data_IF_308509456990
#
_entry.id   IF_308509456990
#
_cell.length_a   1.000
_cell.length_b   1.000
_cell.length_c   1.000
_cell.angle_alpha   90.00
_cell.angle_beta   90.00
_cell.angle_gamma   90.00
#
_symmetry.space_group_name_H-M   'P 1'
#
loop_
_entity.id
_entity.type
_entity.pdbx_description
1 polymer ?
#
# COMPACT_ATOMS: atom_id res chain seq x y z
N UNK A 1 11.31 -7.47 5.91
CA UNK A 1 11.09 -7.08 4.83
C UNK A 1 10.64 -8.70 4.15
N UNK A 2 12.37 -8.97 3.41
CA UNK A 2 12.35 -9.92 2.75
C UNK A 2 11.35 -11.44 2.97
N UNK A 3 11.96 -11.85 4.30
CA UNK A 3 11.45 -12.91 5.36
C UNK A 3 9.94 -13.24 5.39
N UNK A 4 9.32 -11.69 5.79
CA UNK A 4 7.55 -12.01 5.18
C UNK A 4 7.20 -12.03 3.98
N UNK A 5 8.01 -11.56 2.97
CA UNK A 5 7.43 -11.48 1.76
C UNK A 5 7.73 -12.79 1.34
N UNK A 6 8.79 -13.82 1.40
CA UNK A 6 8.91 -15.76 0.85
C UNK A 6 7.93 -16.02 2.18
N UNK A 7 7.93 -16.06 2.84
CA UNK A 7 6.92 -16.25 4.23
C UNK A 7 4.83 -16.35 3.38
N UNK A 8 4.61 -14.81 3.58
CA UNK A 8 3.53 -14.82 2.56
C UNK A 8 3.63 -15.35 1.00
N UNK A 9 4.52 -15.04 0.71
CA UNK A 9 4.62 -16.17 -1.14
C UNK A 9 4.76 -17.35 -0.81
N UNK A 10 5.48 -18.05 -0.01
CA UNK A 10 5.09 -19.31 0.24
C UNK A 10 3.69 -20.00 0.64
N UNK A 11 3.17 -19.21 1.62
CA UNK A 11 2.33 -19.66 1.70
C UNK A 11 0.88 -19.39 0.89
N UNK A 12 0.93 -18.54 -0.35
CA UNK A 12 0.10 -18.38 -1.24
C UNK A 12 -0.03 -19.05 -2.66
N UNK A 13 1.62 -19.42 -2.46
CA UNK A 13 1.66 -20.56 -4.33
C UNK A 13 1.57 -22.09 -3.45
N UNK A 14 0.87 -22.07 -1.93
CA UNK A 14 0.28 -23.14 -1.37
C UNK A 14 -1.23 -23.18 -1.71
N UNK A 15 -1.82 -22.92 -2.94
CA UNK A 15 -3.10 -22.43 -2.78
C UNK A 15 -4.19 -23.68 -2.47
N UNK A 16 -3.42 -24.41 -1.90
CA UNK A 16 -4.45 -25.68 -1.80
C UNK A 16 -5.34 -25.53 0.08
N UNK A 17 -4.67 -24.38 0.67
CA UNK A 17 -4.64 -24.46 2.07
C UNK A 17 -5.14 -22.82 2.20
N UNK A 18 -6.53 -22.20 1.03
CA UNK A 18 -7.37 -21.04 1.82
C UNK A 18 -8.37 -21.12 3.43
N UNK A 19 -7.68 -21.56 4.11
CA UNK A 19 -8.31 -21.94 5.56
C UNK A 19 -8.04 -20.84 6.85
N UNK A 20 -9.27 -20.16 7.00
CA UNK A 20 -9.56 -19.64 8.59
C UNK A 20 -7.92 -19.54 9.11
N UNK A 21 -6.95 -20.42 9.22
CA UNK A 21 -6.14 -20.35 9.92
C UNK A 21 -5.06 -19.50 9.19
N UNK A 22 -5.30 -18.96 8.08
CA UNK A 22 -4.46 -18.31 7.17
C UNK A 22 -4.35 -16.94 7.62
N UNK A 23 -5.98 -16.39 7.90
CA UNK A 23 -6.56 -15.00 8.35
C UNK A 23 -6.49 -14.97 9.54
N UNK A 24 -6.32 -16.02 10.81
CA UNK A 24 -5.84 -15.82 11.84
C UNK A 24 -4.69 -15.46 12.03
N UNK A 25 -3.50 -16.26 11.19
CA UNK A 25 -2.29 -15.74 11.30
C UNK A 25 -1.80 -14.20 10.98
N UNK A 26 -2.72 -13.85 9.65
CA UNK A 26 -2.56 -12.23 9.24
C UNK A 26 -3.15 -11.42 10.11
N UNK A 27 -4.33 -11.57 10.94
CA UNK A 27 -4.37 -10.93 12.03
C UNK A 27 -3.52 -10.75 13.32
N UNK A 28 -2.91 -11.52 13.77
CA UNK A 28 -2.18 -12.00 14.12
C UNK A 28 -0.78 -11.15 14.10
N UNK A 29 -0.22 -11.29 13.10
CA UNK A 29 0.62 -10.10 12.07
C UNK A 29 0.16 -9.18 12.52
N UNK A 30 -0.67 -8.50 11.83
CA UNK A 30 -1.44 -6.97 11.80
C UNK A 30 -1.56 -6.59 13.43
N UNK A 31 -1.47 -7.28 14.98
CA UNK A 31 -1.86 -7.01 16.28
C UNK A 31 -0.11 -6.72 16.28
N UNK A 32 0.82 -8.10 16.07
CA UNK A 32 1.86 -7.75 16.71
C UNK A 32 2.72 -6.58 15.98
N UNK A 33 2.19 -6.08 14.68
CA UNK A 33 3.27 -4.96 14.25
C UNK A 33 2.46 -3.52 14.70
N UNK A 34 0.80 -3.31 14.89
CA UNK A 34 0.32 -2.13 15.60
C UNK A 34 0.87 -2.22 17.14
N UNK A 35 1.35 -3.02 17.93
CA UNK A 35 1.87 -2.92 19.03
C UNK A 35 3.54 -2.81 18.65
N UNK A 36 4.10 -3.00 17.94
CA UNK A 36 5.77 -2.67 17.57
C UNK A 36 5.45 -1.16 17.13
N UNK A 37 4.42 -0.43 16.57
CA UNK A 37 4.46 0.92 15.98
C UNK A 37 3.77 1.64 16.99
N UNK A 38 3.19 1.34 18.26
CA UNK A 38 2.70 2.28 19.19
C UNK A 38 3.80 2.33 20.32
N UNK A 39 4.56 1.28 20.13
CA UNK A 39 5.97 1.24 21.36
C UNK A 39 6.63 2.21 21.04
N UNK A 40 6.84 2.76 19.89
CA UNK A 40 7.68 3.79 19.05
C UNK A 40 7.09 4.95 19.08
N UNK A 41 6.13 5.40 19.65
CA UNK A 41 5.60 6.76 19.50
C UNK A 41 5.49 7.54 20.90
N UNK A 42 6.55 6.97 21.98
CA UNK A 42 6.43 7.89 23.17
C UNK A 42 7.45 8.77 23.45
N UNK A 43 8.30 9.27 22.29
CA UNK A 43 9.17 10.26 22.34
C UNK A 43 8.66 11.28 21.66
N UNK A 44 8.12 12.36 21.78
CA UNK A 44 8.80 13.42 21.39
C UNK A 44 7.57 14.29 21.93
N UNK A 45 7.95 14.20 23.10
CA UNK A 45 7.16 15.69 24.09
C UNK A 45 7.53 16.52 23.61
N UNK A 46 6.55 17.58 22.69
CA UNK A 46 6.92 19.31 23.12
C UNK A 46 5.58 19.69 22.46
N UNK A 47 5.48 20.52 23.53
CA UNK A 47 4.15 22.17 23.45
C UNK A 47 3.46 22.39 22.64
N UNK A 48 2.02 21.12 22.79
CA UNK A 48 1.40 21.48 21.88
C UNK A 48 0.76 22.88 22.05
N UNK A 49 0.72 23.56 21.26
CA UNK A 49 -0.27 24.96 21.04
C UNK A 49 -1.66 24.61 20.69
N UNK A 50 -2.55 25.03 21.18
CA UNK A 50 -3.94 24.69 21.51
C UNK A 50 -4.61 25.29 20.33
N UNK A 51 -3.74 24.34 18.86
CA UNK A 51 -4.81 24.27 17.92
C UNK A 51 -5.80 23.36 17.98
N UNK A 52 -7.34 23.65 17.89
CA UNK A 52 -7.87 22.41 18.20
C UNK A 52 -7.32 21.28 17.40
N UNK A 53 -7.63 20.10 18.05
CA UNK A 53 -6.96 18.97 17.78
C UNK A 53 -8.58 18.47 15.98
N UNK A 54 -9.45 18.86 16.24
CA UNK A 54 -10.33 18.89 14.99
C UNK A 54 -9.65 19.70 14.53
N UNK A 55 -9.42 20.74 14.36
CA UNK A 55 -8.82 21.29 12.75
C UNK A 55 -7.54 20.69 12.21
N UNK A 56 -6.42 19.97 13.10
CA UNK A 56 -5.26 19.13 12.80
C UNK A 56 -6.15 18.09 12.04
N UNK A 57 -7.33 17.50 12.31
CA UNK A 57 -7.73 15.71 12.11
C UNK A 57 -8.44 16.37 10.74
N UNK A 58 -9.38 17.06 10.38
CA UNK A 58 -9.89 17.96 9.37
C UNK A 58 -9.12 17.84 8.46
N UNK A 59 -7.82 18.71 8.52
CA UNK A 59 -7.09 19.40 7.45
C UNK A 59 -5.95 17.78 6.74
N UNK A 60 -6.01 16.96 7.66
CA UNK A 60 -5.44 15.37 7.34
C UNK A 60 -6.31 14.93 6.61
N UNK A 61 -7.36 14.68 7.27
CA UNK A 61 -8.21 13.74 6.02
C UNK A 61 -9.14 14.52 5.05
N UNK A 62 -9.00 15.27 4.40
CA UNK A 62 -9.17 16.17 3.40
C UNK A 62 -7.88 16.30 2.65
N UNK A 63 -7.09 16.62 3.05
CA UNK A 63 -5.02 16.24 2.06
C UNK A 63 -5.29 14.59 2.03
N UNK A 64 -5.85 13.53 2.76
CA UNK A 64 -5.35 11.93 2.27
C UNK A 64 -6.62 12.28 1.20
N UNK A 65 -7.92 12.66 1.21
CA UNK A 65 -8.80 12.57 0.07
C UNK A 65 -8.67 13.40 -1.29
N UNK A 66 -7.92 14.44 -1.02
CA UNK A 66 -7.24 15.21 -2.19
C UNK A 66 -6.40 14.18 -2.86
N UNK A 67 -5.57 13.94 -2.07
CA UNK A 67 -4.52 12.82 -2.39
C UNK A 67 -4.97 11.61 -3.31
N UNK A 68 -6.05 11.11 -2.48
CA UNK A 68 -6.36 9.51 -3.36
C UNK A 68 -7.06 9.84 -4.78
N UNK A 69 -7.96 11.45 -4.69
CA UNK A 69 -8.85 11.50 -5.99
C UNK A 69 -7.50 11.95 -6.66
N UNK A 70 -7.16 12.85 -6.18
CA UNK A 70 -5.61 13.21 -7.57
C UNK A 70 -4.94 12.02 -8.31
N UNK A 71 -4.55 11.26 -7.01
CA UNK A 71 -3.59 9.76 -7.73
C UNK A 71 -4.50 8.96 -8.73
N UNK A 72 -6.07 8.76 -8.30
CA UNK A 72 -7.17 8.08 -9.15
C UNK A 72 -7.36 8.96 -11.02
N UNK A 73 -7.71 10.04 -10.77
CA UNK A 73 -7.60 11.11 -12.11
C UNK A 73 -6.09 10.97 -12.85
N UNK A 74 -5.68 10.83 -12.10
CA UNK A 74 -4.16 11.05 -12.71
C UNK A 74 -3.64 9.42 -13.40
N UNK A 75 -4.26 8.13 -12.80
CA UNK A 75 -4.11 6.69 -13.68
C UNK A 75 -5.22 7.20 -14.27
N UNK A 76 -6.53 7.29 -14.20
CA UNK A 76 -7.67 7.50 -15.04
C UNK A 76 -7.54 7.88 -16.72
N UNK A 77 -7.04 9.27 -16.59
CA UNK A 77 -5.95 9.72 -17.81
C UNK A 77 -5.01 9.32 -18.81
N UNK A 78 -3.98 9.03 -17.92
CA UNK A 78 -3.05 8.12 -18.04
C UNK A 78 -3.55 7.05 -19.05
N UNK A 79 -4.35 6.07 -18.44
CA UNK A 79 -4.86 5.17 -18.73
C UNK A 79 -5.49 5.40 -20.24
N UNK A 80 -6.39 6.36 -20.41
CA UNK A 80 -7.22 6.67 -21.35
C UNK A 80 -6.09 7.00 -22.58
N UNK A 81 -5.00 7.64 -21.98
CA UNK A 81 -3.67 8.05 -23.56
C UNK A 81 -3.01 6.91 -23.77
N UNK A 82 -2.95 6.11 -22.56
CA UNK A 82 -2.17 5.08 -23.21
C UNK A 82 -3.25 3.95 -24.41
N UNK A 83 -4.65 4.06 -24.04
CA UNK A 83 -4.96 3.09 -24.93
C UNK A 83 -5.37 3.71 -25.91
N UNK A 84 -5.20 4.93 -26.21
CA UNK A 84 -5.54 5.86 -27.79
C UNK A 84 -3.71 5.49 -28.70
N UNK A 85 -3.29 5.21 -27.21
CA UNK A 85 -1.37 4.79 -28.24
C UNK A 85 -1.48 4.00 -28.68
N UNK A 86 -2.41 2.53 -28.73
CA UNK A 86 -2.68 1.18 -28.58
C UNK A 86 -1.60 0.21 -27.60
N UNK A 87 -1.25 1.00 -26.71
CA UNK A 87 -0.62 0.14 -25.62
C UNK A 87 -1.38 -0.96 -24.89
N UNK A 88 -1.25 -1.81 -24.81
CA UNK A 88 -1.99 -3.73 -24.64
C UNK A 88 -2.25 -3.05 -23.27
N UNK A 89 -3.62 -3.49 -22.87
CA UNK A 89 -3.95 -3.02 -21.70
C UNK A 89 -3.66 -3.86 -20.71
N UNK A 90 -2.92 -5.61 -20.79
CA UNK A 90 -2.17 -6.03 -20.15
C UNK A 90 -0.37 -5.26 -19.48
N UNK A 91 -0.04 -4.51 -20.01
CA UNK A 91 0.52 -3.76 -19.88
C UNK A 91 0.24 -2.57 -19.32
N UNK A 92 -0.57 -1.93 -19.56
CA UNK A 92 -1.19 -0.60 -18.76
C UNK A 92 -1.63 -1.42 -17.15
N UNK A 93 -1.96 -2.34 -17.23
CA UNK A 93 -2.59 -3.07 -15.42
C UNK A 93 -1.33 -3.53 -14.84
N UNK A 94 -0.48 -3.85 -15.45
CA UNK A 94 0.91 -4.22 -14.72
C UNK A 94 1.70 -3.47 -14.45
N UNK A 95 1.60 -1.78 -15.10
CA UNK A 95 2.96 -0.96 -14.87
C UNK A 95 2.05 0.09 -14.48
N UNK A 96 1.02 0.97 -15.29
CA UNK A 96 0.41 1.84 -14.49
C UNK A 96 -0.59 1.93 -13.41
N UNK A 97 -1.34 1.14 -13.70
CA UNK A 97 -2.12 0.38 -12.40
C UNK A 97 -1.53 0.08 -11.07
N UNK A 98 -0.30 -0.64 -11.26
CA UNK A 98 0.47 -0.79 -9.93
C UNK A 98 1.22 0.39 -9.61
N UNK A 99 2.06 1.42 -10.53
CA UNK A 99 2.55 2.55 -10.02
C UNK A 99 1.54 3.62 -9.41
N UNK A 100 0.40 3.49 -10.19
CA UNK A 100 -1.09 4.11 -9.65
C UNK A 100 -1.17 4.10 -8.49
N UNK A 101 -1.17 3.16 -7.97
CA UNK A 101 -2.01 2.64 -6.00
C UNK A 101 -0.57 3.45 -5.20
N UNK A 102 0.64 3.32 -6.03
CA UNK A 102 1.72 3.96 -5.39
C UNK A 102 2.14 5.10 -5.29
N UNK A 103 1.18 6.26 -6.20
CA UNK A 103 1.39 7.45 -6.28
C UNK A 103 1.33 8.36 -5.27
N UNK A 104 0.52 8.20 -3.85
CA UNK A 104 -0.01 9.06 -2.41
C UNK A 104 1.21 8.48 -1.79
N UNK A 105 1.63 7.37 -1.61
CA UNK A 105 2.94 7.33 -0.80
C UNK A 105 4.03 8.12 -1.78
N UNK A 106 4.52 7.87 -2.74
CA UNK A 106 5.42 8.75 -3.14
C UNK A 106 5.25 10.38 -3.37
N UNK A 107 3.71 10.75 -3.44
CA UNK A 107 3.68 12.19 -2.76
C UNK A 107 3.80 12.63 -1.61
N UNK A 108 3.63 12.01 -0.60
CA UNK A 108 3.61 12.06 1.05
C UNK A 108 4.88 11.93 0.93
N UNK A 109 6.12 11.18 0.72
CA UNK A 109 6.98 11.06 0.61
C UNK A 109 7.97 12.39 0.33
N UNK A 110 7.45 12.85 -1.19
CA UNK A 110 8.51 13.67 -1.09
C UNK A 110 8.36 15.03 -0.78
N UNK A 111 6.64 15.29 -0.10
CA UNK A 111 6.89 16.70 0.55
C UNK A 111 7.23 16.19 1.97
N UNK A 112 7.33 15.23 2.65
CA UNK A 112 8.26 15.24 3.84
C UNK A 112 9.41 15.47 4.00
N UNK A 113 10.43 14.51 2.57
CA UNK A 113 11.26 15.51 2.18
C UNK A 113 12.01 16.45 1.98
N UNK A 114 10.83 17.75 1.49
CA UNK A 114 11.03 19.02 1.08
C UNK A 114 11.14 19.70 2.15
N UNK A 115 10.57 18.70 3.07
CA UNK A 115 10.16 19.67 4.96
C UNK A 115 11.48 18.72 5.61
N UNK A 116 12.13 18.15 4.95
CA UNK A 116 13.51 17.34 5.87
C UNK A 116 13.19 16.72 6.86
N UNK A 117 11.93 16.03 6.96
CA UNK A 117 11.23 15.02 7.57
C UNK A 117 11.34 13.15 7.56
N UNK A 118 12.25 13.54 7.56
CA UNK A 118 12.82 12.40 7.27
C UNK A 118 12.67 10.99 8.04
N UNK A 119 12.04 11.16 9.20
CA UNK A 119 11.51 9.89 9.92
C UNK A 119 10.27 9.74 9.21
N UNK A 120 9.38 10.57 8.94
CA UNK A 120 8.32 10.39 8.12
C UNK A 120 8.00 9.67 7.04
N UNK A 121 9.16 10.42 6.01
CA UNK A 121 9.52 9.20 5.22
C UNK A 121 9.82 7.82 4.97
N UNK A 122 10.66 7.31 6.27
CA UNK A 122 11.18 6.62 6.47
C UNK A 122 9.38 5.43 6.88
N UNK A 123 8.92 6.07 7.70
CA UNK A 123 7.64 5.60 8.40
C UNK A 123 6.55 4.81 7.24
N UNK A 124 6.80 6.03 6.28
CA UNK A 124 5.53 5.81 5.01
C UNK A 124 6.00 4.43 4.20
N UNK A 125 7.37 4.26 3.76
CA UNK A 125 8.03 3.49 3.14
C UNK A 125 7.82 2.18 3.47
N UNK A 126 8.23 1.75 5.21
CA UNK A 126 8.00 0.97 6.00
C UNK A 126 6.78 0.12 5.96
N UNK A 127 6.07 1.34 6.08
CA UNK A 127 4.84 1.12 7.10
C UNK A 127 3.84 0.41 5.68
N UNK A 128 3.66 1.63 4.58
CA UNK A 128 3.08 1.14 3.27
C UNK A 128 3.33 -0.49 2.52
N UNK A 129 4.72 -0.47 2.75
CA UNK A 129 5.09 -1.78 2.10
C UNK A 129 4.32 -3.19 2.92
N UNK A 130 4.55 -2.97 4.53
CA UNK A 130 3.88 -3.93 5.71
C UNK A 130 2.46 -4.65 5.46
N UNK A 131 1.90 -3.03 5.18
CA UNK A 131 0.00 -2.91 5.08
C UNK A 131 -0.04 -4.08 3.80
N UNK A 132 0.40 -3.49 2.29
CA UNK A 132 0.66 -4.25 1.16
C UNK A 132 0.70 -5.54 1.35
N UNK A 133 1.96 -6.31 2.28
CA UNK A 133 1.81 -7.68 2.68
C UNK A 133 0.88 -8.29 3.81
N UNK A 134 0.38 -7.57 4.75
CA UNK A 134 -0.21 -8.69 5.81
C UNK A 134 -1.53 -8.13 5.56
N UNK A 135 -2.14 -6.87 4.70
CA UNK A 135 -3.60 -6.48 4.73
C UNK A 135 -4.08 -6.91 3.01
N UNK A 136 -3.33 -6.32 2.43
CA UNK A 136 -3.71 -6.46 0.96
C UNK A 136 -3.29 -7.88 -0.17
N UNK A 137 -2.67 -7.93 0.43
CA UNK A 137 -2.24 -9.49 -0.02
C UNK A 137 -3.23 -10.28 0.35
N UNK A 138 -3.15 -10.33 1.61
CA UNK A 138 -4.44 -11.56 1.76
C UNK A 138 -5.94 -11.41 1.67
N UNK A 139 -6.63 -10.13 2.01
CA UNK A 139 -7.49 -9.71 1.16
C UNK A 139 -8.33 -9.96 -0.16
N UNK A 140 -6.52 -9.85 -0.98
CA UNK A 140 -7.22 -10.24 -2.29
C UNK A 140 -7.24 -11.85 -2.68
N UNK A 141 -6.27 -12.49 -1.87
CA UNK A 141 -6.46 -13.62 -2.05
C UNK A 141 -8.04 -14.60 -1.43
N UNK A 142 -8.68 -13.96 -0.59
CA UNK A 142 -9.88 -13.99 0.19
C UNK A 142 -10.99 -14.08 -0.81
N UNK A 143 -11.12 -12.82 -1.88
CA UNK A 143 -12.00 -12.46 -2.74
C UNK A 143 -11.92 -12.44 -3.74
N UNK A 144 -10.72 -13.17 -4.48
CA UNK A 144 -10.77 -12.99 -5.71
C UNK A 144 -9.65 -14.86 -6.11
N UNK A 145 -10.60 -15.93 -6.58
CA UNK A 145 -9.81 -16.70 -7.37
C UNK A 145 -9.33 -16.75 -8.35
N UNK A 146 -8.07 -16.06 -8.64
CA UNK A 146 -7.49 -15.61 -9.83
C UNK A 146 -7.15 -17.14 -10.46
N UNK A 147 -7.96 -17.21 -11.46
CA UNK A 147 -7.13 -18.30 -13.10
C UNK A 147 -6.22 -17.04 -13.34
N UNK A 148 -4.65 -17.42 -13.17
CA UNK A 148 -3.72 -16.62 -14.20
C UNK A 148 -3.62 -17.17 -15.41
N UNK A 149 -3.92 -16.75 -16.09
CA UNK A 149 -3.93 -17.23 -17.83
C UNK A 149 -2.70 -17.56 -18.18
N UNK A 150 -2.26 -18.90 -19.09
CA UNK A 150 -0.74 -18.93 -19.31
C UNK A 150 0.14 -18.27 -19.60
N UNK A 151 -0.25 -16.67 -20.09
CA UNK A 151 0.48 -15.61 -21.04
C UNK A 151 1.34 -15.50 -19.69
N UNK A 152 0.58 -15.20 -18.44
CA UNK A 152 1.04 -14.11 -17.15
C UNK A 152 2.12 -14.88 -16.50
N UNK A 153 1.96 -16.48 -16.82
CA UNK A 153 3.32 -17.21 -16.14
C UNK A 153 4.32 -17.15 -17.08
N UNK A 154 4.46 -17.25 -18.49
CA UNK A 154 5.41 -17.89 -19.37
C UNK A 154 5.64 -16.20 -19.71
N UNK A 155 5.86 -15.60 -19.48
CA UNK A 155 5.92 -13.60 -20.47
C UNK A 155 7.07 -13.52 -19.82
N UNK A 156 7.73 -13.64 -18.43
CA UNK A 156 8.87 -13.41 -18.18
C UNK A 156 10.16 -14.94 -18.23
N UNK A 157 10.00 -15.67 -19.38
CA UNK A 157 11.03 -16.95 -19.67
C UNK A 157 10.92 -17.59 -20.71
#
# INVERSE_FOLDING_TARGET
MILVTVFTGITLLTVKYLTWKVLVLNFIYCIYFSSIFCENSYVSDDKSSEESLIKISLLLFVGLLALSIGAQLAVTYSEKTAIILGVPDLIIGLTLLALGTSLPELATSISALKNKQNGIVIGNIIGSNILNLVLITPMIGFFSYVKLGREVIYRDF
#
